data_IF_247414350979
#
_entry.id   IF_247414350979
#
_cell.length_a   1.000
_cell.length_b   1.000
_cell.length_c   1.000
_cell.angle_alpha   90.00
_cell.angle_beta   90.00
_cell.angle_gamma   90.00
#
_symmetry.space_group_name_H-M   'P 1'
#
loop_
_entity.id
_entity.type
_entity.pdbx_description
1 polymer ?
#
# COMPACT_ATOMS: atom_id res chain seq x y z
N UNK A 1 -33.14 -10.04 -76.31
CA UNK A 1 -32.23 -9.06 -75.66
C UNK A 1 -32.64 -8.40 -74.24
N UNK A 2 -31.52 -9.23 -73.06
CA UNK A 2 -32.13 -9.44 -71.90
C UNK A 2 -30.93 -8.55 -71.49
N UNK A 3 -31.32 -7.37 -70.40
CA UNK A 3 -30.39 -6.61 -70.07
C UNK A 3 -30.46 -6.50 -68.76
N UNK A 4 -29.54 -7.32 -67.86
CA UNK A 4 -28.98 -7.62 -66.28
C UNK A 4 -28.32 -6.03 -65.55
N UNK A 5 -29.32 -5.80 -65.01
CA UNK A 5 -28.85 -4.45 -64.12
C UNK A 5 -28.09 -4.94 -62.97
N UNK A 6 -26.83 -4.97 -62.90
CA UNK A 6 -26.34 -5.03 -61.32
C UNK A 6 -25.64 -3.47 -60.57
N UNK A 7 -27.09 -3.94 -59.21
CA UNK A 7 -27.01 -3.15 -57.96
C UNK A 7 -25.81 -3.46 -57.30
N UNK A 8 -25.03 -2.43 -57.50
CA UNK A 8 -23.82 -1.71 -56.42
C UNK A 8 -24.15 -1.77 -55.08
N UNK A 9 -24.19 -2.64 -54.31
CA UNK A 9 -24.60 -2.09 -52.73
C UNK A 9 -23.63 -1.66 -52.07
N UNK A 10 -23.47 -0.40 -51.77
CA UNK A 10 -22.54 0.34 -50.61
C UNK A 10 -22.85 0.13 -49.64
N UNK A 11 -21.45 -0.84 -49.03
CA UNK A 11 -21.46 -0.88 -47.29
C UNK A 11 -20.83 0.29 -46.82
N UNK A 12 -21.46 1.48 -46.42
CA UNK A 12 -21.23 2.18 -45.21
C UNK A 12 -21.08 1.55 -44.23
N UNK A 13 -19.17 1.21 -44.26
CA UNK A 13 -18.79 0.74 -42.60
C UNK A 13 -18.97 2.37 -41.39
N UNK A 14 -19.68 2.06 -40.25
CA UNK A 14 -19.40 3.01 -39.42
C UNK A 14 -18.37 2.77 -39.13
N UNK A 15 -16.92 3.00 -39.06
CA UNK A 15 -16.65 3.04 -37.52
C UNK A 15 -16.41 4.14 -36.73
N UNK A 16 -17.13 3.68 -35.36
CA UNK A 16 -17.09 4.58 -34.17
C UNK A 16 -15.71 4.92 -33.89
N UNK A 17 -15.64 6.41 -33.95
CA UNK A 17 -14.35 7.00 -33.32
C UNK A 17 -14.87 6.82 -31.81
N UNK A 18 -14.20 6.13 -30.94
CA UNK A 18 -14.31 6.37 -29.43
C UNK A 18 -13.96 8.08 -29.14
N UNK A 19 -14.90 8.81 -28.81
CA UNK A 19 -14.77 10.26 -28.36
C UNK A 19 -13.66 10.45 -27.19
N UNK A 20 -12.20 10.47 -27.80
CA UNK A 20 -11.37 10.88 -27.03
C UNK A 20 -11.67 12.53 -26.11
N UNK A 21 -13.18 13.12 -25.97
CA UNK A 21 -13.53 14.43 -25.44
C UNK A 21 -13.68 14.26 -24.04
N UNK A 22 -14.07 13.18 -23.54
CA UNK A 22 -14.01 12.95 -21.82
C UNK A 22 -13.79 12.33 -20.83
N UNK A 23 -12.51 12.51 -21.35
CA UNK A 23 -11.15 12.16 -19.99
C UNK A 23 -10.82 13.20 -19.59
N UNK A 24 -11.10 13.38 -18.11
CA UNK A 24 -10.75 14.06 -17.02
C UNK A 24 -9.79 14.95 -17.57
N UNK A 25 -9.36 16.37 -17.71
CA UNK A 25 -8.03 16.91 -17.58
C UNK A 25 -6.52 16.41 -16.56
N UNK A 26 -5.43 16.44 -16.97
CA UNK A 26 -4.49 15.41 -16.26
C UNK A 26 -4.24 16.39 -15.03
N UNK A 27 -4.56 17.48 -14.79
CA UNK A 27 -3.99 18.57 -13.74
C UNK A 27 -4.56 18.27 -12.16
N UNK A 28 -4.20 17.14 -11.49
CA UNK A 28 -4.00 17.31 -9.95
C UNK A 28 -3.91 16.09 -9.35
N UNK A 29 -4.09 15.03 -10.04
CA UNK A 29 -4.11 14.03 -8.99
C UNK A 29 -3.10 12.77 -9.52
N UNK A 30 -1.98 12.91 -8.57
CA UNK A 30 -0.72 11.83 -8.76
C UNK A 30 -1.44 10.69 -8.53
N UNK A 31 -0.68 9.52 -9.29
CA UNK A 31 -0.08 8.29 -8.47
C UNK A 31 0.28 8.21 -7.32
N UNK A 32 -0.22 7.45 -6.05
CA UNK A 32 0.95 7.79 -5.19
C UNK A 32 1.56 6.26 -4.76
N UNK A 33 3.05 6.02 -4.42
CA UNK A 33 3.64 4.80 -4.45
C UNK A 33 4.02 4.71 -2.88
N UNK A 34 3.55 3.47 -2.30
CA UNK A 34 4.25 2.70 -0.69
C UNK A 34 5.11 1.81 -0.89
N UNK A 35 5.57 1.62 0.24
CA UNK A 35 6.27 2.75 1.06
C UNK A 35 6.89 3.68 0.47
N UNK A 36 7.08 5.11 0.98
CA UNK A 36 7.71 6.24 0.81
C UNK A 36 9.14 6.43 1.27
N UNK A 37 9.16 5.51 1.95
CA UNK A 37 11.13 5.11 2.27
C UNK A 37 11.70 5.71 1.47
N UNK A 38 13.10 6.02 1.27
CA UNK A 38 13.99 5.91 0.36
C UNK A 38 14.30 4.55 0.63
N UNK A 39 15.02 4.71 1.89
CA UNK A 39 15.51 2.99 2.11
C UNK A 39 14.86 1.75 2.84
N UNK A 40 14.87 0.66 1.69
CA UNK A 40 14.08 -0.35 2.10
C UNK A 40 15.35 -1.87 2.39
N UNK A 41 14.48 -2.78 3.11
CA UNK A 41 15.41 -3.81 3.39
C UNK A 41 15.03 -4.57 1.65
N UNK A 42 16.13 -5.66 2.16
CA UNK A 42 16.39 -6.47 0.94
C UNK A 42 14.87 -7.64 0.57
N UNK A 43 14.42 -7.63 1.99
CA UNK A 43 13.27 -8.75 1.73
C UNK A 43 12.07 -7.96 2.18
N UNK A 44 12.25 -6.45 1.32
CA UNK A 44 11.02 -6.04 1.24
C UNK A 44 9.75 -7.26 0.87
N UNK A 45 8.57 -6.76 1.15
CA UNK A 45 7.25 -7.94 0.97
C UNK A 45 6.65 -7.42 -0.32
N UNK A 46 6.18 -6.18 -0.41
CA UNK A 46 5.21 -5.38 -1.21
C UNK A 46 5.45 -4.01 -1.12
N UNK A 47 4.84 -3.47 -2.38
CA UNK A 47 4.35 -2.14 -2.51
C UNK A 47 2.74 -1.69 -2.61
N UNK A 48 2.36 -0.79 -2.46
CA UNK A 48 1.05 -0.55 -3.22
C UNK A 48 1.28 1.03 -3.98
N UNK A 49 0.25 0.93 -4.78
CA UNK A 49 0.48 1.82 -5.47
C UNK A 49 -1.02 2.23 -5.74
N UNK A 50 -1.19 3.39 -5.29
CA UNK A 50 -2.85 4.42 -5.36
C UNK A 50 -2.73 5.52 -6.43
N UNK A 51 -4.02 5.07 -7.25
CA UNK A 51 -4.45 5.70 -8.77
C UNK A 51 -5.47 6.20 -8.02
N UNK A 52 -5.27 7.85 -9.12
CA UNK A 52 -6.49 8.69 -8.38
C UNK A 52 -7.88 8.44 -8.93
N UNK A 53 -8.19 7.57 -9.72
CA UNK A 53 -9.47 6.52 -10.41
C UNK A 53 -9.60 5.73 -10.55
N UNK A 54 -10.88 4.96 -10.47
CA UNK A 54 -10.38 3.07 -10.32
C UNK A 54 -9.98 2.83 -11.65
N UNK A 55 -9.22 1.90 -11.35
CA UNK A 55 -8.77 1.24 -13.00
C UNK A 55 -9.63 0.26 -13.60
N UNK A 56 -8.96 -0.05 -14.82
CA UNK A 56 -9.87 -0.82 -15.93
C UNK A 56 -9.35 -2.16 -15.57
N UNK A 57 -10.30 -3.22 -15.53
CA UNK A 57 -10.14 -4.26 -15.09
C UNK A 57 -9.31 -5.23 -15.60
N UNK A 58 -8.49 -4.73 -16.74
CA UNK A 58 -7.53 -5.83 -17.66
C UNK A 58 -5.62 -4.73 -17.07
N UNK A 59 -5.78 -3.48 -16.70
CA UNK A 59 -4.96 -2.66 -15.94
C UNK A 59 -4.42 -3.45 -14.66
N UNK A 60 -3.08 -3.25 -14.45
CA UNK A 60 -2.64 -3.65 -13.24
C UNK A 60 -1.31 -4.13 -13.09
N UNK A 61 -0.88 -5.29 -12.33
CA UNK A 61 0.93 -5.64 -12.52
C UNK A 61 1.67 -5.15 -13.81
N UNK A 62 0.73 -4.90 -15.12
CA UNK A 62 2.05 -4.94 -16.39
C UNK A 62 2.27 -3.58 -16.45
N UNK A 63 1.48 -2.17 -15.79
CA UNK A 63 2.25 -1.62 -15.72
C UNK A 63 3.22 -1.10 -14.76
N UNK A 64 3.73 -1.57 -14.08
CA UNK A 64 4.48 -1.71 -13.15
C UNK A 64 5.76 -2.02 -13.15
N UNK A 65 6.63 -1.47 -13.32
CA UNK A 65 8.13 -2.23 -13.59
C UNK A 65 8.91 -1.95 -12.47
N UNK A 66 9.73 -3.27 -12.11
CA UNK A 66 11.23 -2.80 -10.73
C UNK A 66 12.12 -2.26 -12.11
N UNK A 67 12.70 -0.69 -11.70
CA UNK A 67 14.35 -0.40 -13.07
C UNK A 67 14.81 -0.83 -11.67
N UNK A 68 16.60 -1.25 -12.48
CA UNK A 68 18.11 -0.89 -11.93
C UNK A 68 18.39 0.47 -11.91
N UNK A 69 19.71 1.01 -11.27
CA UNK A 69 20.24 2.17 -11.71
C UNK A 69 20.22 2.30 -12.78
N UNK A 70 20.74 1.12 -13.32
CA UNK A 70 20.69 1.94 -14.94
C UNK A 70 19.26 2.17 -15.67
N UNK A 71 18.60 1.84 -15.15
CA UNK A 71 16.98 1.65 -16.00
C UNK A 71 16.60 1.03 -16.30
N UNK A 72 17.16 -0.38 -16.41
CA UNK A 72 17.09 -1.68 -16.83
C UNK A 72 15.91 -2.25 -16.30
N UNK A 73 14.79 -3.17 -16.66
CA UNK A 73 13.58 -3.77 -15.95
C UNK A 73 13.99 -5.02 -15.97
N UNK A 74 13.98 -5.13 -14.23
CA UNK A 74 13.97 -6.24 -13.02
C UNK A 74 12.96 -7.41 -13.61
N UNK A 75 13.07 -8.18 -14.51
CA UNK A 75 12.16 -9.61 -14.80
C UNK A 75 11.94 -10.14 -13.83
N UNK A 76 10.60 -10.83 -13.22
CA UNK A 76 10.19 -11.77 -12.43
C UNK A 76 10.47 -11.10 -11.21
N UNK A 77 10.72 -9.50 -10.57
CA UNK A 77 10.62 -9.15 -9.53
C UNK A 77 9.28 -9.28 -8.74
N UNK A 78 8.49 -9.27 -9.04
CA UNK A 78 6.84 -9.67 -9.04
C UNK A 78 5.93 -11.01 -8.96
N UNK A 79 5.54 -11.37 -8.00
CA UNK A 79 5.04 -12.10 -8.08
C UNK A 79 3.59 -12.16 -9.53
N UNK A 80 3.76 -13.00 -10.03
CA UNK A 80 2.79 -12.93 -11.10
C UNK A 80 1.85 -13.58 -10.85
N UNK A 81 0.68 -13.03 -10.83
CA UNK A 81 -0.70 -14.16 -10.24
C UNK A 81 -1.65 -13.91 -11.65
N UNK A 82 -2.41 -14.59 -11.46
CA UNK A 82 -3.96 -14.97 -12.72
C UNK A 82 -4.80 -13.79 -12.47
N UNK A 83 -4.80 -12.81 -11.35
CA UNK A 83 -5.57 -11.98 -11.39
C UNK A 83 -4.52 -10.95 -10.24
N UNK A 84 -4.37 -9.74 -10.45
CA UNK A 84 -3.83 -8.67 -9.84
C UNK A 84 -4.65 -8.26 -8.28
N UNK A 85 -3.84 -7.94 -7.66
CA UNK A 85 -4.15 -7.94 -6.07
C UNK A 85 -4.88 -6.05 -6.05
N UNK A 86 -6.05 -6.21 -6.60
CA UNK A 86 -7.06 -4.44 -5.98
C UNK A 86 -7.54 -4.70 -5.24
N UNK A 87 -7.44 -3.67 -4.78
CA UNK A 87 -9.01 -3.50 -3.63
C UNK A 87 -10.22 -2.80 -3.99
N UNK A 88 -11.08 -3.30 -3.24
CA UNK A 88 -12.56 -3.31 -3.58
C UNK A 88 -12.76 -2.01 -4.27
N UNK A 89 -12.19 -1.05 -4.40
CA UNK A 89 -12.73 0.36 -5.13
C UNK A 89 -11.74 0.70 -6.28
N UNK A 90 -11.14 -0.58 -6.79
CA UNK A 90 -9.68 -0.51 -7.46
C UNK A 90 -8.73 0.57 -7.79
N UNK A 91 -8.77 1.43 -6.84
CA UNK A 91 -7.76 2.17 -6.42
C UNK A 91 -6.47 2.11 -5.90
N UNK A 92 -6.60 0.78 -5.46
CA UNK A 92 -5.02 0.39 -4.59
C UNK A 92 -4.28 -1.02 -5.46
N UNK A 93 -3.42 -0.98 -6.04
CA UNK A 93 -2.77 -1.89 -6.46
C UNK A 93 -1.81 -2.42 -5.65
N UNK A 94 -2.06 -3.42 -4.96
CA UNK A 94 -0.86 -3.77 -4.06
C UNK A 94 0.13 -5.13 -5.00
N UNK A 95 1.34 -4.83 -5.07
CA UNK A 95 2.86 -4.92 -5.66
C UNK A 95 2.98 -6.43 -4.88
N UNK A 96 3.34 -7.77 -5.27
CA UNK A 96 3.53 -8.49 -4.20
C UNK A 96 5.19 -8.64 -4.94
N UNK A 97 6.56 -8.33 -3.74
CA UNK A 97 7.44 -9.23 -4.76
C UNK A 97 7.38 -11.09 -4.73
N UNK A 98 8.10 -11.42 -5.48
CA UNK A 98 7.84 -12.79 -5.71
C UNK A 98 8.75 -13.60 -4.73
N UNK A 99 8.17 -14.67 -3.53
CA UNK A 99 8.30 -15.28 -2.68
C UNK A 99 9.67 -15.93 -2.92
N UNK A 100 9.97 -16.30 -4.04
CA UNK A 100 10.67 -17.13 -4.74
C UNK A 100 12.29 -16.25 -4.76
N UNK A 101 11.88 -15.02 -4.96
CA UNK A 101 12.85 -14.23 -4.97
C UNK A 101 13.60 -13.43 -3.79
N UNK A 102 12.82 -13.36 -2.78
CA UNK A 102 12.91 -12.55 -1.83
C UNK A 102 13.28 -13.52 -0.44
N UNK A 103 12.82 -14.91 -0.50
CA UNK A 103 13.35 -15.57 0.57
C UNK A 103 13.68 -16.97 0.85
N UNK A 104 15.15 -16.91 1.34
CA UNK A 104 15.97 -17.50 0.69
C UNK A 104 15.88 -19.33 0.98
N UNK A 105 16.67 -20.48 0.15
CA UNK A 105 16.27 -21.74 0.35
C UNK A 105 15.00 -21.93 -0.87
N UNK A 106 14.56 -21.31 -1.77
CA UNK A 106 14.03 -21.38 -2.40
C UNK A 106 14.91 -21.50 -4.10
N UNK A 107 14.09 -22.57 -4.74
CA UNK A 107 14.23 -22.85 -5.72
C UNK A 107 14.62 -21.85 -7.10
N UNK A 108 13.57 -21.05 -6.83
CA UNK A 108 13.67 -19.83 -7.44
C UNK A 108 15.06 -18.81 -7.33
N UNK A 109 14.84 -18.87 -6.09
CA UNK A 109 16.41 -17.88 -5.12
C UNK A 109 17.50 -18.35 -6.15
N UNK A 110 17.98 -19.64 -6.09
CA UNK A 110 18.68 -20.15 -6.40
C UNK A 110 19.48 -19.87 -7.84
N UNK A 111 18.09 -19.50 -8.73
CA UNK A 111 18.49 -19.86 -10.07
C UNK A 111 18.31 -18.22 -10.61
N UNK A 112 17.45 -17.43 -9.90
CA UNK A 112 17.32 -15.90 -10.71
C UNK A 112 17.95 -15.12 -9.76
N UNK A 113 18.78 -15.41 -8.36
CA UNK A 113 18.81 -14.52 -7.33
C UNK A 113 17.86 -13.67 -6.99
N UNK A 114 18.45 -12.93 -5.54
CA UNK A 114 17.54 -11.73 -5.08
C UNK A 114 16.86 -10.77 -6.21
N UNK A 115 15.56 -10.44 -6.02
CA UNK A 115 14.45 -9.26 -6.70
C UNK A 115 15.40 -7.83 -6.32
N UNK A 116 16.09 -8.07 -4.95
CA UNK A 116 16.86 -6.39 -4.23
C UNK A 116 17.86 -7.48 -3.57
N UNK A 117 19.04 -6.25 -3.93
CA UNK A 117 20.75 -6.72 -3.62
C UNK A 117 20.65 -5.23 -3.06
N UNK A 118 21.36 -5.71 -1.53
CA UNK A 118 21.95 -4.68 -0.50
C UNK A 118 23.02 -3.90 -1.19
N UNK A 119 22.91 -2.37 -0.89
CA UNK A 119 23.73 -1.78 -1.52
C UNK A 119 23.58 -0.83 -2.80
N UNK A 120 22.56 -1.60 -3.66
CA UNK A 120 21.65 -1.28 -4.73
C UNK A 120 20.55 -0.28 -4.51
N UNK A 121 20.87 0.40 -6.15
CA UNK A 121 19.31 0.97 -6.13
C UNK A 121 18.62 0.73 -7.23
N UNK A 122 16.95 1.40 -6.66
CA UNK A 122 15.54 0.81 -7.66
C UNK A 122 15.10 2.04 -8.10
N UNK A 123 14.34 1.45 -9.32
CA UNK A 123 12.82 2.62 -8.97
C UNK A 123 11.67 2.09 -9.37
N UNK A 124 10.88 1.95 -8.55
CA UNK A 124 9.48 1.77 -9.04
C UNK A 124 8.67 2.18 -10.18
N UNK A 125 8.78 2.20 -11.02
CA UNK A 125 8.14 2.85 -12.44
C UNK A 125 6.70 2.05 -12.26
N UNK A 126 5.55 3.20 -12.54
CA UNK A 126 4.14 2.78 -13.39
C UNK A 126 3.59 4.05 -13.92
N UNK A 127 3.19 3.13 -15.27
CA UNK A 127 3.06 3.80 -16.90
C UNK A 127 1.64 4.34 -16.22
N UNK A 128 1.97 5.89 -17.20
CA UNK A 128 1.34 7.20 -16.97
C UNK A 128 0.24 6.62 -18.11
N UNK A 129 0.06 5.33 -19.22
CA UNK A 129 -0.68 4.79 -20.10
C UNK A 129 -1.57 4.00 -19.78
N UNK A 130 -1.29 3.73 -18.30
CA UNK A 130 -2.61 2.67 -17.59
C UNK A 130 -3.50 3.43 -17.77
N UNK A 131 -4.71 2.53 -18.00
CA UNK A 131 -6.05 3.21 -18.54
C UNK A 131 -7.09 2.94 -17.02
N UNK A 132 -7.62 4.02 -16.52
CA UNK A 132 -9.00 4.02 -16.00
C UNK A 132 -9.92 3.18 -16.18
N UNK A 133 -11.09 2.84 -15.29
CA UNK A 133 -12.36 2.00 -15.54
C UNK A 133 -13.02 2.77 -16.93
N UNK A 134 -13.22 4.03 -17.11
CA UNK A 134 -13.67 4.75 -18.49
C UNK A 134 -12.80 4.41 -19.54
N UNK A 135 -11.70 4.31 -19.66
CA UNK A 135 -10.78 4.20 -20.36
C UNK A 135 -9.64 5.04 -21.35
N UNK A 136 -9.87 5.88 -19.99
CA UNK A 136 -8.84 7.42 -20.09
C UNK A 136 -7.27 6.84 -19.16
N UNK A 137 -6.41 7.03 -19.90
CA UNK A 137 -5.28 7.22 -19.88
C UNK A 137 -4.46 8.18 -17.85
N UNK A 138 -4.06 7.73 -17.46
CA UNK A 138 -3.68 8.05 -16.15
C UNK A 138 -2.57 9.33 -16.82
N UNK A 139 -1.90 9.49 -17.44
CA UNK A 139 -1.42 10.42 -18.38
C UNK A 139 0.23 10.53 -18.13
N UNK A 140 0.50 10.30 -16.36
CA UNK A 140 1.86 10.63 -16.19
C UNK A 140 2.32 9.31 -15.62
N UNK A 141 4.03 9.48 -15.91
CA UNK A 141 4.24 8.28 -15.16
C UNK A 141 4.77 8.54 -13.38
N UNK A 142 4.44 7.68 -12.84
CA UNK A 142 5.02 7.71 -11.42
C UNK A 142 6.47 6.70 -11.31
N UNK A 143 7.44 7.72 -10.11
CA UNK A 143 8.39 6.70 -9.96
C UNK A 143 8.33 7.18 -8.79
N UNK A 144 9.08 5.60 -7.51
CA UNK A 144 9.89 6.02 -6.41
C UNK A 144 10.89 4.77 -6.65
N UNK A 145 12.16 5.75 -6.01
CA UNK A 145 13.36 5.73 -5.96
C UNK A 145 13.90 5.36 -4.88
N UNK A 146 14.15 3.96 -4.62
CA UNK A 146 14.59 3.72 -3.08
C UNK A 146 16.44 2.95 -3.46
N UNK A 147 17.06 2.85 -2.32
CA UNK A 147 18.10 2.22 -1.75
C UNK A 147 18.22 0.73 -0.75
N UNK A 148 18.76 0.05 -1.28
CA UNK A 148 17.89 -1.23 -0.51
C UNK A 148 19.41 -1.62 0.73
N UNK A 149 18.70 -1.70 1.98
CA UNK A 149 19.75 -1.88 2.99
C UNK A 149 19.50 -3.59 3.32
N UNK A 150 20.07 -3.70 4.43
CA UNK A 150 20.39 -5.09 4.76
C UNK A 150 18.48 -5.41 5.09
N UNK A 151 18.70 -7.09 4.92
CA UNK A 151 17.22 -7.74 5.66
C UNK A 151 16.77 -7.46 6.79
N UNK A 152 15.24 -6.99 6.98
CA UNK A 152 15.24 -6.68 8.36
C UNK A 152 14.30 -8.12 8.87
N UNK A 153 15.00 -9.00 9.84
CA UNK A 153 14.20 -10.02 10.56
C UNK A 153 13.64 -9.24 12.02
N UNK A 154 13.76 -8.71 12.10
CA UNK A 154 12.79 -7.91 13.72
C UNK A 154 12.07 -7.86 13.79
N UNK A 155 10.83 -7.74 14.34
CA UNK A 155 9.72 -8.19 14.81
C UNK A 155 9.43 -6.64 15.46
N UNK A 156 8.26 -5.81 15.18
CA UNK A 156 7.40 -4.42 15.38
C UNK A 156 7.46 -4.65 17.43
N UNK A 157 8.08 -3.76 18.14
CA UNK A 157 7.88 -3.87 19.31
C UNK A 157 6.98 -2.62 20.17
N UNK A 158 6.04 -2.72 20.01
CA UNK A 158 4.55 -1.87 20.14
C UNK A 158 5.29 -1.21 21.88
N UNK A 159 5.76 -1.91 22.60
CA UNK A 159 5.98 -1.40 23.86
C UNK A 159 7.61 -0.41 23.67
N UNK A 160 8.44 -0.18 22.63
CA UNK A 160 9.64 0.89 22.46
C UNK A 160 8.52 1.68 21.65
N UNK A 161 7.17 2.02 21.49
CA UNK A 161 6.97 3.14 20.29
C UNK A 161 6.84 4.09 21.26
N UNK A 162 6.68 5.78 20.68
CA UNK A 162 7.02 6.65 21.44
C UNK A 162 5.54 7.08 21.32
N UNK A 163 4.51 7.83 22.46
CA UNK A 163 3.17 8.51 22.29
C UNK A 163 3.45 9.66 22.83
N UNK A 164 2.75 10.64 21.80
CA UNK A 164 2.84 11.66 21.68
C UNK A 164 0.84 12.23 22.44
N UNK A 165 0.83 12.32 23.59
CA UNK A 165 -0.47 12.72 23.54
C UNK A 165 -1.12 13.91 22.91
N UNK A 166 -2.52 14.25 22.45
CA UNK A 166 -2.92 14.99 22.55
C UNK A 166 -3.19 16.09 23.42
N UNK A 167 -3.81 17.28 23.07
CA UNK A 167 -4.24 18.44 23.80
C UNK A 167 -6.14 18.08 24.27
N UNK A 168 -6.71 17.84 25.26
CA UNK A 168 -7.74 17.90 25.58
C UNK A 168 -8.73 18.45 25.06
N UNK A 169 -9.75 18.34 25.26
CA UNK A 169 -11.04 19.15 24.67
C UNK A 169 -10.62 19.74 23.20
N UNK A 170 -9.84 19.12 22.16
CA UNK A 170 -9.08 19.35 21.51
C UNK A 170 -9.54 18.19 19.79
N UNK A 171 -9.28 18.53 19.07
CA UNK A 171 -8.99 17.34 17.84
C UNK A 171 -7.89 17.52 17.42
N UNK A 172 -6.89 17.36 17.90
CA UNK A 172 -5.46 17.78 17.81
C UNK A 172 -4.95 16.02 17.51
N UNK A 173 -4.21 15.58 16.16
CA UNK A 173 -3.64 14.25 16.46
C UNK A 173 -2.71 13.91 17.49
N UNK A 174 -3.26 12.40 17.68
CA UNK A 174 -2.58 11.31 18.71
C UNK A 174 -1.22 10.88 17.62
N UNK A 175 -0.25 11.43 18.22
CA UNK A 175 1.25 10.72 17.53
C UNK A 175 1.57 9.72 17.61
N UNK A 176 1.84 8.63 17.30
CA UNK A 176 2.87 7.57 17.68
C UNK A 176 4.35 7.02 16.66
N UNK A 177 5.11 7.39 17.32
CA UNK A 177 6.38 6.89 16.47
C UNK A 177 6.99 5.52 16.58
N UNK A 178 6.66 5.19 15.84
CA UNK A 178 7.16 3.72 15.30
C UNK A 178 8.59 3.15 15.79
N UNK A 179 9.40 3.87 15.24
CA UNK A 179 10.83 3.50 15.11
C UNK A 179 11.81 3.11 14.07
N UNK A 180 10.73 2.39 13.21
CA UNK A 180 10.95 2.04 11.77
C UNK A 180 9.52 1.75 10.81
N UNK A 181 9.84 1.78 9.69
CA UNK A 181 8.91 1.89 9.22
C UNK A 181 7.78 0.77 9.24
N UNK A 182 6.76 0.88 9.00
CA UNK A 182 5.53 -0.02 8.36
C UNK A 182 5.16 -0.38 7.59
N UNK A 183 4.10 -1.73 7.28
CA UNK A 183 3.69 -1.75 6.23
C UNK A 183 2.33 -0.87 5.87
N UNK A 184 2.45 -0.38 5.11
CA UNK A 184 1.27 1.34 4.83
C UNK A 184 -0.01 0.86 5.14
N UNK A 185 -0.54 -0.80 4.46
CA UNK A 185 -1.85 -0.98 4.62
C UNK A 185 -2.30 -1.91 6.04
N UNK A 186 -1.34 -2.25 6.46
CA UNK A 186 -1.42 -2.46 7.91
C UNK A 186 -1.59 -1.39 9.23
N UNK A 187 -0.61 -0.73 8.64
CA UNK A 187 -1.15 0.78 9.47
C UNK A 187 -1.98 1.31 9.71
N UNK A 188 -3.00 1.33 8.45
CA UNK A 188 -4.21 1.69 8.23
C UNK A 188 -5.17 0.78 9.20
N UNK A 189 -5.26 -0.53 8.90
CA UNK A 189 -6.07 -1.31 9.57
C UNK A 189 -5.85 -2.21 11.09
N UNK A 190 -4.57 -2.09 11.36
CA UNK A 190 -4.36 -3.56 12.32
C UNK A 190 -3.94 -2.08 13.67
N UNK A 191 -4.19 -0.77 13.48
CA UNK A 191 -4.13 -0.10 15.17
C UNK A 191 -5.83 0.40 15.59
N UNK A 192 -5.68 0.66 16.46
CA UNK A 192 -7.36 1.57 16.81
C UNK A 192 -7.08 2.11 18.03
N UNK A 193 -7.83 3.29 17.96
CA UNK A 193 -8.01 4.00 19.37
C UNK A 193 -9.60 3.85 20.44
N UNK A 194 -9.16 3.49 21.51
CA UNK A 194 -10.32 3.51 22.46
C UNK A 194 -10.50 3.61 23.53
N UNK A 195 -11.64 3.97 23.95
CA UNK A 195 -11.75 5.21 24.49
C UNK A 195 -11.90 4.37 26.14
N UNK A 196 -12.25 5.25 27.47
CA UNK A 196 -12.41 5.02 28.79
C UNK A 196 -13.45 3.45 28.91
N UNK A 197 -14.04 3.53 28.18
CA UNK A 197 -15.05 2.45 27.81
C UNK A 197 -15.12 0.63 27.53
N UNK A 198 -13.80 0.99 26.48
CA UNK A 198 -12.87 0.51 25.61
C UNK A 198 -13.90 0.23 24.19
N UNK A 199 -15.09 1.25 23.97
CA UNK A 199 -15.41 1.50 22.54
C UNK A 199 -14.32 2.14 21.68
N UNK A 200 -14.25 1.66 20.08
CA UNK A 200 -13.36 2.38 19.12
C UNK A 200 -13.98 3.90 18.98
N UNK A 201 -13.37 4.29 18.93
CA UNK A 201 -13.23 6.01 18.84
C UNK A 201 -13.30 5.93 17.17
N UNK A 202 -13.96 6.64 16.61
CA UNK A 202 -14.17 7.03 15.24
C UNK A 202 -13.28 8.60 14.78
N UNK A 203 -12.41 8.13 13.89
CA UNK A 203 -11.22 9.28 13.41
C UNK A 203 -11.07 8.90 12.18
N UNK A 204 -9.69 9.45 11.48
CA UNK A 204 -8.70 9.57 10.62
C UNK A 204 -7.65 9.04 10.80
N UNK A 205 -6.89 8.35 9.86
CA UNK A 205 -6.05 7.83 10.81
C UNK A 205 -4.62 8.44 8.88
N UNK A 206 -4.52 9.91 9.06
CA UNK A 206 -3.06 10.40 8.22
C UNK A 206 -2.02 9.38 8.90
N UNK A 207 -1.44 8.60 7.82
CA UNK A 207 -0.58 8.38 7.89
C UNK A 207 1.21 9.32 7.60
N UNK A 208 1.97 9.02 8.43
CA UNK A 208 3.25 9.56 8.27
C UNK A 208 4.35 9.83 7.50
N UNK A 209 4.85 10.02 7.11
CA UNK A 209 6.37 10.01 6.07
C UNK A 209 7.01 9.17 6.14
N UNK A 210 7.08 8.34 5.26
CA UNK A 210 8.34 7.05 5.46
C UNK A 210 7.45 6.47 6.48
N UNK A 211 6.71 5.93 6.66
CA UNK A 211 5.49 4.79 7.63
C UNK A 211 6.45 4.67 9.03
N UNK A 212 6.97 5.38 9.10
CA UNK A 212 7.41 6.16 10.57
C UNK A 212 6.39 6.45 12.04
N UNK A 213 5.59 6.50 11.37
CA UNK A 213 4.36 7.73 12.39
C UNK A 213 3.57 7.20 12.33
N UNK A 214 2.80 7.08 13.20
CA UNK A 214 0.90 6.80 12.90
C UNK A 214 0.20 7.90 13.95
N UNK A 215 -0.46 8.38 13.02
CA UNK A 215 -1.30 9.32 13.24
C UNK A 215 -2.94 8.87 13.65
N UNK A 216 -3.78 9.69 14.90
CA UNK A 216 -5.11 9.57 14.52
C UNK A 216 -6.13 10.66 15.49
N UNK A 217 -6.74 10.86 14.03
CA UNK A 217 -7.57 12.67 14.44
C UNK A 217 -8.99 12.10 14.87
N UNK A 218 -9.67 12.57 16.06
CA UNK A 218 -10.66 12.15 16.46
C UNK A 218 -11.69 12.52 16.04
N UNK A 219 -13.14 12.49 15.40
CA UNK A 219 -14.20 12.65 14.94
C UNK A 219 -15.20 14.04 16.23
N UNK A 220 -14.87 13.73 17.29
CA UNK A 220 -14.64 14.57 18.74
C UNK A 220 -13.53 14.73 19.05
N UNK A 221 -14.09 16.07 19.63
CA UNK A 221 -12.68 16.63 20.42
C UNK A 221 -12.49 15.69 21.83
N UNK A 222 -11.14 15.18 22.23
CA UNK A 222 -10.50 14.30 23.15
C UNK A 222 -11.73 14.46 24.76
N UNK A 223 -11.79 13.84 25.08
CA UNK A 223 -12.27 13.55 26.22
C UNK A 223 -11.22 13.39 27.48
N UNK A 224 -11.19 14.48 28.70
CA UNK A 224 -10.26 14.29 30.03
C UNK A 224 -9.70 12.88 30.72
N UNK A 225 -9.75 11.70 29.78
CA UNK A 225 -10.00 10.54 30.21
C UNK A 225 -8.73 9.61 29.84
N UNK A 226 -8.52 8.88 30.68
CA UNK A 226 -7.55 7.57 29.92
C UNK A 226 -8.14 7.18 28.68
N UNK A 227 -7.20 6.68 27.83
CA UNK A 227 -7.93 6.12 26.63
C UNK A 227 -6.50 4.78 26.09
N UNK A 228 -6.92 4.24 25.09
CA UNK A 228 -5.99 3.02 24.34
C UNK A 228 -5.83 2.84 22.94
N UNK A 229 -4.34 2.69 22.79
CA UNK A 229 -4.33 2.24 21.50
C UNK A 229 -3.94 0.68 21.44
N UNK A 230 -4.69 0.36 20.50
CA UNK A 230 -4.76 -1.69 20.64
C UNK A 230 -4.06 -1.88 19.20
N UNK A 231 -3.29 -2.41 19.21
CA UNK A 231 -2.61 -3.02 18.01
C UNK A 231 -2.77 -4.59 17.54
N UNK A 232 -3.54 -4.78 16.58
CA UNK A 232 -3.43 -6.37 16.41
C UNK A 232 -1.90 -7.14 16.18
N UNK A 233 -2.04 -8.70 16.69
CA UNK A 233 -0.64 -9.01 16.73
C UNK A 233 -0.12 -9.32 14.84
N UNK A 234 -1.49 -9.19 13.99
CA UNK A 234 -0.79 -9.14 12.50
C UNK A 234 -0.57 -8.23 11.61
N UNK A 235 -0.18 -6.96 12.85
CA UNK A 235 0.91 -5.58 12.08
C UNK A 235 1.94 -6.18 11.65
N UNK A 236 2.23 -5.76 10.33
CA UNK A 236 3.77 -5.86 9.50
C UNK A 236 4.31 -5.39 9.56
N UNK A 237 5.44 -4.90 9.87
CA UNK A 237 6.39 -3.92 8.89
C UNK A 237 6.68 -4.51 7.31
N UNK A 238 7.44 -3.83 6.82
CA UNK A 238 8.14 -3.69 5.42
C UNK A 238 8.54 -5.34 5.19
N UNK A 239 9.34 -6.13 5.89
CA UNK A 239 9.28 -7.54 5.36
C UNK A 239 8.42 -8.58 6.02
N UNK A 240 7.35 -8.02 6.69
CA UNK A 240 6.61 -9.19 7.23
C UNK A 240 6.45 -9.63 8.29
N UNK A 241 7.16 -9.36 8.86
CA UNK A 241 7.73 -9.02 10.57
C UNK A 241 6.24 -9.02 11.25
N UNK A 242 5.65 -9.57 12.27
CA UNK A 242 4.54 -9.10 13.26
C UNK A 242 5.20 -9.38 14.59
N UNK A 243 4.72 -8.44 15.33
CA UNK A 243 4.92 -8.05 16.79
C UNK A 243 4.88 -9.70 17.90
N UNK A 244 5.61 -9.90 18.40
CA UNK A 244 6.01 -11.64 19.16
C UNK A 244 5.00 -11.71 19.97
N UNK A 245 3.94 -12.87 19.94
CA UNK A 245 3.33 -13.26 20.90
C UNK A 245 3.75 -13.73 22.06
N UNK A 246 3.18 -12.96 23.24
CA UNK A 246 3.74 -13.53 24.23
C UNK A 246 3.65 -14.91 24.80
N UNK A 247 4.91 -15.55 24.60
CA UNK A 247 5.21 -16.74 25.01
C UNK A 247 3.92 -17.79 25.88
N UNK A 248 2.90 -17.09 26.40
CA UNK A 248 2.74 -17.46 27.80
C UNK A 248 1.05 -17.84 27.22
N UNK A 249 0.48 -17.91 26.17
CA UNK A 249 -1.25 -18.05 26.06
C UNK A 249 -1.25 -20.02 24.89
N UNK A 250 -1.82 -20.66 26.19
CA UNK A 250 -2.11 -22.03 25.72
C UNK A 250 -3.33 -21.63 24.61
N UNK A 251 -2.66 -22.66 23.22
CA UNK A 251 -3.91 -22.31 22.23
C UNK A 251 -5.10 -23.06 22.68
N UNK A 252 -6.44 -22.13 22.54
CA UNK A 252 -7.34 -22.23 22.86
C UNK A 252 -8.52 -21.42 23.62
N UNK A 253 -7.90 -19.97 24.05
CA UNK A 253 -8.48 -19.39 24.57
C UNK A 253 -9.29 -18.19 23.07
N UNK A 254 -10.55 -17.92 23.48
CA UNK A 254 -10.55 -17.07 21.64
C UNK A 254 -10.19 -16.19 21.40
N UNK A 255 -9.22 -16.26 20.13
CA UNK A 255 -8.09 -15.54 19.95
C UNK A 255 -8.91 -13.83 19.65
N UNK A 256 -8.59 -12.79 20.94
CA UNK A 256 -8.66 -11.73 20.76
C UNK A 256 -7.34 -11.26 20.30
N UNK A 257 -6.84 -11.25 18.75
CA UNK A 257 -5.94 -10.68 18.08
C UNK A 257 -5.04 -9.36 18.36
N UNK A 258 -6.02 -8.60 19.13
CA UNK A 258 -5.36 -7.31 19.84
C UNK A 258 -4.86 -7.35 21.06
N UNK A 259 -3.16 -7.81 21.05
CA UNK A 259 -2.34 -8.30 22.29
C UNK A 259 -1.88 -7.00 22.66
N UNK A 260 -1.16 -5.74 22.23
CA UNK A 260 -0.54 -4.85 23.03
C UNK A 260 -1.14 -3.84 22.90
N UNK A 261 -1.21 -3.31 24.25
CA UNK A 261 -2.25 -2.00 24.59
C UNK A 261 -1.41 -0.62 25.13
N UNK A 262 -1.21 0.61 24.26
CA UNK A 262 -0.80 1.70 24.87
C UNK A 262 -1.40 2.45 25.40
N UNK A 263 -1.22 2.70 26.66
CA UNK A 263 -2.32 3.71 27.12
C UNK A 263 -1.85 5.13 27.34
N UNK A 264 -2.56 6.12 27.59
CA UNK A 264 -2.36 7.31 26.80
C UNK A 264 -3.53 8.16 27.99
N UNK A 265 -3.49 9.87 28.25
CA UNK A 265 -4.28 10.44 29.01
C UNK A 265 -4.02 12.17 27.65
N UNK A 266 -4.61 12.63 27.16
CA UNK A 266 -4.97 13.72 26.78
C UNK A 266 -3.92 15.40 27.83
N UNK A 267 -3.34 15.52 27.57
CA UNK A 267 -2.71 16.63 28.36
C UNK A 267 -3.90 18.09 28.49
N UNK A 268 -4.62 17.75 29.90
CA UNK A 268 -4.70 19.08 30.18
C UNK A 268 -3.92 20.53 29.97
N UNK A 269 -5.04 21.76 29.75
CA UNK A 269 -4.64 22.75 28.98
C UNK A 269 -4.12 23.87 30.29
#
# INVERSE_FOLDING_TARGET
MRTLGVCLALSLSLTATADASNCPAQASQQIEIYPTAEVLPANLLRMYVYFPRPMGIEEGLGNVHLLNDKGVAIEGAFLSNRIDLWSADRRRLTVLFDPGRVKTGLAAHDQLGRALTVDQSYTLLVSGDAMDAEGCAIGADARHRFSVEAPDTKAPAPSQWTVTPPAAATRQALEIGLGSPHDHVSLAYRIRVLDSDGAILPGKIPLGAVEKTWNFVPRAPWLSASHSVVIDSNLEDLAGNRPARPSDRSAGQGQNDWTNHLRFAPIEP
#
